data_IF_244717738064
#
_entry.id   IF_244717738064
#
_cell.length_a   1.000
_cell.length_b   1.000
_cell.length_c   1.000
_cell.angle_alpha   90.00
_cell.angle_beta   90.00
_cell.angle_gamma   90.00
#
_symmetry.space_group_name_H-M   'P 1'
#
loop_
_entity.id
_entity.type
_entity.pdbx_description
1 polymer ?
#
# COMPACT_ATOMS: atom_id res chain seq x y z
N UNK A 1 -3.52 16.87 13.50
CA UNK A 1 -3.78 17.51 11.83
C UNK A 1 -4.31 15.48 11.34
N UNK A 2 -5.27 15.16 10.66
CA UNK A 2 -4.96 13.84 9.89
C UNK A 2 -4.76 14.18 8.24
N UNK A 3 -4.03 13.56 8.05
CA UNK A 3 -3.84 13.29 6.53
C UNK A 3 -4.19 13.09 6.22
N UNK A 4 -5.15 13.52 4.38
CA UNK A 4 -6.61 13.35 3.98
C UNK A 4 -6.37 12.60 2.63
N UNK A 5 -5.36 11.88 2.99
CA UNK A 5 -4.99 11.41 1.17
C UNK A 5 -4.05 12.14 0.34
N UNK A 6 -4.40 13.67 0.46
CA UNK A 6 -3.45 14.14 -0.85
C UNK A 6 -2.48 14.17 -0.23
N UNK A 7 -1.35 14.33 -0.58
CA UNK A 7 0.09 14.67 -1.22
C UNK A 7 0.01 15.93 -0.40
N UNK A 8 0.61 16.12 0.86
CA UNK A 8 0.56 17.49 1.26
C UNK A 8 1.81 18.21 1.15
N UNK A 9 2.08 19.39 0.52
CA UNK A 9 3.44 20.03 0.38
C UNK A 9 3.95 19.95 1.84
N UNK A 10 5.21 20.25 2.00
CA UNK A 10 6.11 20.00 3.55
C UNK A 10 6.04 18.45 3.77
N UNK A 11 5.10 17.68 3.37
CA UNK A 11 5.05 16.35 4.33
C UNK A 11 6.50 15.46 3.73
N UNK A 12 6.62 14.30 5.09
CA UNK A 12 7.77 13.65 4.94
C UNK A 12 6.90 11.90 5.12
N UNK A 13 8.05 11.35 3.91
CA UNK A 13 7.10 9.41 4.01
C UNK A 13 7.89 9.03 4.08
N UNK A 14 8.48 8.10 4.68
CA UNK A 14 9.52 6.87 5.01
C UNK A 14 8.81 5.45 4.18
N UNK A 15 9.36 4.99 3.86
CA UNK A 15 9.18 3.60 3.27
C UNK A 15 10.86 2.70 2.87
N UNK A 16 10.72 1.53 3.10
CA UNK A 16 11.78 0.48 2.57
C UNK A 16 11.55 0.05 1.05
N UNK A 17 12.40 0.40 0.71
CA UNK A 17 12.07 -0.32 -0.94
C UNK A 17 13.61 -1.65 -1.20
N UNK A 18 13.17 -2.41 -2.31
CA UNK A 18 14.13 -2.62 -3.24
C UNK A 18 14.56 -1.98 -4.38
N UNK A 19 16.15 -1.79 -4.33
CA UNK A 19 16.64 -1.06 -5.47
C UNK A 19 16.79 -1.74 -6.93
N UNK A 20 15.91 -1.26 -7.70
CA UNK A 20 16.05 -2.09 -8.79
C UNK A 20 16.56 -1.24 -10.26
N UNK A 21 16.76 -1.92 -11.24
CA UNK A 21 17.08 -1.66 -12.55
C UNK A 21 17.91 -0.65 -13.03
N UNK A 22 18.99 -0.94 -12.43
CA UNK A 22 20.16 0.00 -12.04
C UNK A 22 21.14 0.55 -13.64
N UNK A 23 20.51 -0.17 -14.61
CA UNK A 23 21.17 0.35 -15.85
C UNK A 23 20.39 1.12 -16.49
N UNK A 24 19.00 2.10 -15.32
CA UNK A 24 18.45 3.37 -15.89
C UNK A 24 18.44 4.19 -14.61
N UNK A 25 19.71 4.29 -13.86
CA UNK A 25 20.15 5.12 -12.50
C UNK A 25 21.05 5.74 -13.14
N UNK A 26 20.83 7.45 -13.19
CA UNK A 26 21.21 7.93 -14.05
C UNK A 26 20.86 9.59 -13.18
N UNK A 27 21.50 10.71 -14.25
CA UNK A 27 20.85 11.98 -13.65
C UNK A 27 19.62 12.15 -13.80
N UNK A 28 19.15 12.94 -13.58
CA UNK A 28 17.33 12.97 -13.21
C UNK A 28 17.16 14.16 -14.82
N UNK A 29 16.65 13.47 -15.70
CA UNK A 29 16.22 14.15 -16.55
C UNK A 29 15.18 14.58 -17.43
N UNK A 30 14.05 14.51 -15.79
CA UNK A 30 12.65 15.13 -16.07
C UNK A 30 12.64 16.93 -15.99
N UNK A 31 11.46 16.93 -16.27
CA UNK A 31 10.99 18.61 -16.76
C UNK A 31 11.30 19.10 -15.40
N UNK A 32 11.75 19.24 -14.23
CA UNK A 32 11.74 19.45 -13.00
C UNK A 32 13.23 20.48 -12.60
N UNK A 33 13.27 21.28 -12.93
CA UNK A 33 14.34 22.35 -12.56
C UNK A 33 15.28 22.10 -11.56
N UNK A 34 14.32 21.96 -10.36
CA UNK A 34 14.97 21.73 -8.99
C UNK A 34 15.69 20.56 -9.00
N UNK A 35 15.46 19.50 -9.98
CA UNK A 35 15.52 18.39 -8.84
C UNK A 35 17.24 18.19 -10.57
N UNK A 36 17.53 19.12 -11.26
CA UNK A 36 18.60 18.67 -12.16
C UNK A 36 19.90 18.59 -11.74
N UNK A 37 20.20 18.10 -10.60
CA UNK A 37 21.32 18.06 -9.78
C UNK A 37 21.02 16.52 -9.39
N UNK A 38 19.82 16.22 -9.08
CA UNK A 38 19.22 14.98 -8.44
C UNK A 38 19.91 13.76 -9.54
N UNK A 39 20.01 12.60 -9.02
CA UNK A 39 20.14 11.09 -9.63
C UNK A 39 18.97 10.51 -9.07
N UNK A 40 18.16 9.63 -10.57
CA UNK A 40 17.31 9.03 -10.35
C UNK A 40 17.80 7.76 -10.26
N UNK A 41 16.94 6.87 -9.00
CA UNK A 41 17.40 5.60 -8.30
C UNK A 41 15.68 5.26 -8.76
N UNK A 42 15.51 3.57 -9.19
CA UNK A 42 14.24 2.86 -9.09
C UNK A 42 14.23 2.00 -8.15
N UNK A 43 13.04 2.00 -7.85
CA UNK A 43 12.80 1.17 -6.86
C UNK A 43 11.32 0.48 -6.87
N UNK A 44 11.60 -0.83 -5.83
CA UNK A 44 10.21 -1.24 -5.96
C UNK A 44 9.91 -1.57 -4.08
N UNK A 45 9.31 -0.51 -4.14
CA UNK A 45 8.25 -0.73 -3.10
C UNK A 45 7.36 -1.91 -2.82
N UNK A 46 7.26 -2.60 -1.90
CA UNK A 46 6.11 -4.02 -1.70
C UNK A 46 4.79 -3.62 -2.32
N UNK A 47 4.36 -2.54 -2.35
CA UNK A 47 3.65 -2.04 -3.04
C UNK A 47 3.12 -1.04 -4.24
N UNK A 48 4.57 -1.13 -4.94
CA UNK A 48 4.73 -0.35 -6.08
C UNK A 48 4.17 -1.70 -7.28
N UNK A 49 3.97 -0.63 -8.30
CA UNK A 49 3.75 -1.53 -10.22
C UNK A 49 4.88 -2.02 -10.15
N UNK A 50 4.78 -2.88 -11.08
CA UNK A 50 5.64 -3.85 -11.47
C UNK A 50 6.83 -3.32 -12.35
N UNK A 51 6.59 -2.16 -12.99
CA UNK A 51 7.42 -0.81 -13.95
C UNK A 51 8.67 -1.06 -11.97
N UNK A 52 8.09 -0.90 -10.92
CA UNK A 52 9.18 0.18 -9.95
C UNK A 52 8.42 1.83 -10.02
N UNK A 53 9.46 2.38 -9.42
CA UNK A 53 8.85 4.05 -8.85
C UNK A 53 10.24 4.59 -9.19
N UNK A 54 10.60 5.75 -10.24
CA UNK A 54 11.39 6.48 -9.84
C UNK A 54 11.53 7.26 -8.59
N UNK A 55 13.25 7.66 -7.99
CA UNK A 55 13.03 8.58 -6.79
C UNK A 55 14.30 9.43 -7.15
N UNK A 56 13.91 10.49 -6.96
CA UNK A 56 14.84 11.51 -6.93
C UNK A 56 15.67 11.75 -5.79
N UNK A 57 17.12 11.44 -6.08
CA UNK A 57 17.75 11.35 -4.63
C UNK A 57 19.60 12.11 -4.71
N UNK A 58 19.85 12.60 -4.11
CA UNK A 58 21.34 13.11 -4.29
C UNK A 58 22.45 12.15 -4.64
N UNK A 59 23.04 12.14 -5.69
CA UNK A 59 23.89 11.07 -5.54
C UNK A 59 25.05 10.78 -4.61
N UNK A 60 25.12 11.56 -3.95
CA UNK A 60 26.20 11.94 -2.65
C UNK A 60 25.36 10.98 -1.60
N UNK A 61 24.05 10.46 -1.11
CA UNK A 61 23.45 9.76 -0.53
C UNK A 61 23.53 7.97 -0.67
N UNK A 62 23.76 8.06 -1.97
CA UNK A 62 23.73 6.36 -2.86
C UNK A 62 24.83 5.96 -3.45
N UNK A 63 26.28 6.30 -2.39
CA UNK A 63 27.64 5.69 -3.12
C UNK A 63 28.02 4.73 -2.74
N UNK A 64 27.95 3.69 -3.46
CA UNK A 64 28.31 2.14 -3.93
C UNK A 64 27.09 1.59 -3.54
N UNK A 65 25.93 1.79 -3.71
CA UNK A 65 24.51 0.99 -3.81
C UNK A 65 24.57 0.30 -5.17
N UNK A 66 23.73 -0.85 -5.20
CA UNK A 66 23.81 -1.75 -6.48
C UNK A 66 22.14 -2.46 -6.36
N UNK A 67 21.55 -2.55 -7.34
CA UNK A 67 20.67 -3.61 -7.62
C UNK A 67 20.41 -4.87 -6.73
N UNK A 68 19.30 -5.00 -6.11
CA UNK A 68 19.28 -6.53 -5.69
C UNK A 68 19.43 -5.67 -3.78
N UNK A 69 19.35 -4.56 -3.63
CA UNK A 69 20.03 -4.37 -1.95
C UNK A 69 18.44 -3.40 -1.60
N UNK A 70 18.35 -3.29 -0.55
CA UNK A 70 17.30 -3.17 0.35
C UNK A 70 17.62 -1.52 1.20
N UNK A 71 16.87 -0.52 0.46
CA UNK A 71 17.19 1.04 1.33
C UNK A 71 16.12 1.11 1.94
N UNK A 72 15.95 1.95 3.11
CA UNK A 72 14.79 3.20 3.68
C UNK A 72 14.68 4.49 3.02
N UNK A 73 13.91 4.62 2.69
CA UNK A 73 14.13 6.31 2.00
C UNK A 73 13.29 7.20 2.84
N UNK A 74 13.52 8.39 3.01
CA UNK A 74 12.72 9.13 3.63
C UNK A 74 12.61 10.45 2.25
N UNK A 75 11.42 10.26 1.92
CA UNK A 75 10.74 11.16 0.73
C UNK A 75 10.38 12.37 1.24
N UNK A 76 10.19 13.60 0.57
CA UNK A 76 9.56 14.39 0.85
C UNK A 76 8.67 15.02 -0.45
N UNK A 77 7.24 15.70 -0.26
CA UNK A 77 6.77 15.89 -1.22
C UNK A 77 6.64 17.82 -1.11
N UNK A 78 7.11 18.02 -2.10
CA UNK A 78 7.22 19.51 -2.57
C UNK A 78 6.60 20.08 -3.53
N UNK A 79 6.64 21.51 -3.78
CA UNK A 79 5.45 22.03 -4.66
C UNK A 79 6.31 23.16 -5.04
N UNK A 80 6.04 23.59 -6.45
CA UNK A 80 7.25 24.41 -7.20
C UNK A 80 6.36 26.05 -6.86
N UNK A 81 6.83 26.70 -7.76
CA UNK A 81 5.85 27.95 -8.53
C UNK A 81 5.07 27.74 -9.32
N UNK A 82 4.96 26.82 -9.61
CA UNK A 82 4.05 26.51 -10.56
C UNK A 82 2.13 25.53 -10.19
N UNK A 83 2.63 25.34 -8.82
CA UNK A 83 1.32 24.05 -8.13
C UNK A 83 1.98 23.15 -8.66
N UNK A 84 2.94 22.69 -9.26
CA UNK A 84 3.88 21.42 -9.54
C UNK A 84 4.17 20.35 -8.43
N UNK A 85 3.19 19.67 -7.58
CA UNK A 85 3.57 18.64 -6.76
C UNK A 85 4.73 17.35 -7.34
N UNK A 86 6.31 17.53 -6.99
CA UNK A 86 7.15 16.43 -6.78
C UNK A 86 7.12 15.92 -5.72
N UNK A 87 7.71 14.66 -5.77
CA UNK A 87 8.65 14.15 -4.58
C UNK A 87 10.14 14.01 -5.14
N UNK A 88 10.75 14.24 -3.77
CA UNK A 88 12.50 13.61 -3.79
C UNK A 88 12.92 13.01 -2.49
N UNK A 89 13.75 12.21 -2.59
CA UNK A 89 14.48 11.81 -1.30
C UNK A 89 15.69 12.76 -0.54
N UNK A 90 15.33 13.08 0.78
CA UNK A 90 16.15 13.30 1.34
C UNK A 90 16.90 13.04 2.34
N UNK A 91 16.65 11.91 2.43
CA UNK A 91 17.65 10.73 2.84
C UNK A 91 17.58 9.22 2.72
N UNK A 92 18.55 8.24 2.89
CA UNK A 92 18.49 6.98 2.51
C UNK A 92 19.43 6.41 3.37
N UNK A 93 18.95 5.51 3.62
CA UNK A 93 20.33 3.96 4.63
C UNK A 93 20.11 2.59 3.70
N UNK A 94 20.80 2.26 3.91
CA UNK A 94 21.12 0.75 3.07
C UNK A 94 21.17 -0.29 3.87
N UNK A 95 20.06 -1.16 3.83
CA UNK A 95 20.12 -2.27 5.31
C UNK A 95 21.45 -3.68 4.76
N UNK A 96 22.42 -3.14 5.99
CA UNK A 96 23.61 -4.11 5.45
C UNK A 96 23.27 -5.48 5.98
N UNK A 97 22.52 -5.59 6.53
CA UNK A 97 22.49 -6.90 7.93
C UNK A 97 21.17 -7.27 7.37
N UNK A 98 20.50 -8.55 7.30
CA UNK A 98 19.43 -9.69 7.37
C UNK A 98 19.47 -9.05 8.62
N UNK A 99 19.04 -8.04 8.98
CA UNK A 99 18.30 -8.04 9.91
C UNK A 99 17.09 -8.73 10.41
N UNK A 100 17.06 -9.84 10.62
CA UNK A 100 15.35 -10.03 11.22
C UNK A 100 15.41 -9.08 12.11
N UNK A 101 14.77 -7.97 11.45
CA UNK A 101 13.77 -7.29 13.04
C UNK A 101 12.95 -8.31 13.34
N UNK A 102 13.34 -8.42 14.79
CA UNK A 102 12.39 -8.40 15.36
C UNK A 102 11.61 -6.85 15.18
N UNK A 103 10.56 -7.03 14.25
CA UNK A 103 10.20 -6.35 14.61
C UNK A 103 9.23 -7.20 16.10
N UNK A 104 8.72 -6.23 17.10
CA UNK A 104 7.89 -6.77 18.32
C UNK A 104 6.79 -7.02 17.71
N UNK A 105 6.45 -8.49 17.63
CA UNK A 105 5.56 -8.46 16.53
C UNK A 105 4.14 -8.40 17.65
N UNK A 106 3.62 -7.05 16.70
CA UNK A 106 2.48 -6.81 16.97
C UNK A 106 1.82 -7.40 15.19
N UNK A 107 1.79 -8.58 15.41
CA UNK A 107 1.33 -9.35 13.84
C UNK A 107 0.48 -8.91 13.48
N UNK A 108 0.29 -7.58 13.01
CA UNK A 108 -0.41 -6.94 11.84
C UNK A 108 0.21 -7.68 10.35
N UNK A 109 -0.55 -8.64 10.01
CA UNK A 109 -0.71 -9.09 8.66
C UNK A 109 -0.38 -7.86 7.84
N UNK A 110 0.27 -7.87 7.04
CA UNK A 110 0.58 -6.87 5.51
C UNK A 110 -0.15 -6.96 4.67
N UNK A 111 -0.90 -6.73 4.06
CA UNK A 111 -2.13 -7.14 3.27
C UNK A 111 -1.15 -7.30 2.14
N UNK A 112 -1.26 -8.11 1.34
CA UNK A 112 -0.26 -8.20 -0.03
C UNK A 112 -1.79 -7.76 -1.26
N UNK A 113 -1.60 -6.76 -1.62
CA UNK A 113 -2.49 -6.39 -2.55
C UNK A 113 -2.21 -6.58 -4.06
N UNK A 114 -0.60 -7.01 -4.72
CA UNK A 114 -0.28 -7.61 -6.09
C UNK A 114 -0.79 -9.04 -5.87
N UNK A 115 -0.64 -10.05 -4.78
CA UNK A 115 -1.02 -11.34 -4.34
C UNK A 115 -2.38 -11.44 -4.87
N UNK A 116 -3.10 -10.56 -4.30
CA UNK A 116 -4.82 -10.30 -4.31
C UNK A 116 -5.25 -10.46 -5.38
N UNK A 117 -4.57 -9.37 -6.56
CA UNK A 117 -4.72 -8.95 -7.78
C UNK A 117 -4.69 -10.47 -8.38
N UNK A 118 -4.19 -11.33 -8.20
CA UNK A 118 -3.45 -12.29 -8.85
C UNK A 118 -4.00 -13.53 -8.58
N UNK A 119 -4.85 -13.46 -7.57
CA UNK A 119 -5.99 -14.72 -7.09
C UNK A 119 -4.93 -15.05 -6.04
N UNK A 120 -3.98 -14.96 -5.49
CA UNK A 120 -3.84 -15.46 -4.08
C UNK A 120 -3.82 -14.44 -3.10
N UNK A 121 -5.00 -15.09 -2.22
CA UNK A 121 -5.51 -14.30 -0.88
C UNK A 121 -4.96 -14.54 0.60
N UNK A 122 -3.27 -15.17 0.20
CA UNK A 122 -2.96 -15.68 1.54
C UNK A 122 -3.12 -14.49 2.40
N UNK A 123 -2.52 -13.39 2.49
CA UNK A 123 -2.56 -12.19 3.21
C UNK A 123 -3.40 -11.77 3.57
N UNK A 124 -4.96 -12.17 3.32
CA UNK A 124 -6.30 -12.10 3.77
C UNK A 124 -6.50 -13.08 4.42
N UNK A 125 -5.96 -14.70 4.20
CA UNK A 125 -6.93 -15.52 4.97
C UNK A 125 -7.02 -15.63 6.09
N UNK A 126 -8.43 -16.42 6.86
CA UNK A 126 -8.50 -15.89 7.98
C UNK A 126 -10.10 -16.00 8.15
N UNK A 127 -10.82 -15.65 9.12
CA UNK A 127 -11.65 -15.44 9.55
C UNK A 127 -12.28 -14.04 9.95
N UNK A 128 -13.14 -13.69 9.44
CA UNK A 128 -13.25 -12.12 9.78
C UNK A 128 -14.94 -11.55 10.17
N UNK A 129 -15.05 -11.10 11.06
CA UNK A 129 -16.45 -10.95 12.06
C UNK A 129 -16.51 -9.83 11.82
N UNK A 130 -18.44 -9.04 11.96
CA UNK A 130 -18.24 -7.94 12.05
C UNK A 130 -18.97 -7.60 13.56
N UNK A 131 -19.42 -6.52 14.11
CA UNK A 131 -20.10 -6.90 15.52
C UNK A 131 -21.51 -7.15 15.31
N UNK A 132 -22.07 -7.71 14.35
CA UNK A 132 -22.96 -7.79 13.99
C UNK A 132 -23.40 -9.49 14.53
N UNK A 133 -21.87 -9.89 13.80
CA UNK A 133 -21.70 -11.32 14.25
C UNK A 133 -22.05 -11.94 12.86
N UNK A 134 -22.11 -11.57 11.51
CA UNK A 134 -21.56 -11.98 10.77
C UNK A 134 -20.02 -12.03 9.91
N UNK A 135 -19.93 -13.31 9.15
CA UNK A 135 -18.72 -13.97 9.07
C UNK A 135 -18.10 -14.14 7.93
N UNK A 136 -17.11 -13.74 6.98
CA UNK A 136 -16.46 -13.66 5.60
C UNK A 136 -15.21 -14.54 6.31
N UNK A 137 -14.75 -15.47 5.57
CA UNK A 137 -14.16 -16.28 5.70
C UNK A 137 -13.48 -16.81 3.74
N UNK A 138 -12.09 -16.22 4.57
CA UNK A 138 -11.25 -16.77 2.85
C UNK A 138 -10.13 -17.83 3.62
N UNK A 139 -9.57 -18.21 2.42
CA UNK A 139 -8.30 -18.98 2.66
C UNK A 139 -7.40 -18.27 1.08
N UNK A 140 -5.95 -19.34 1.04
CA UNK A 140 -5.42 -18.65 -0.08
C UNK A 140 -6.00 -18.66 -1.69
N UNK A 141 -7.46 -19.26 -2.10
CA UNK A 141 -7.87 -19.36 -2.76
C UNK A 141 -8.89 -18.43 -3.36
N UNK A 142 -9.16 -17.93 -2.29
CA UNK A 142 -10.09 -16.84 -2.21
C UNK A 142 -11.00 -16.90 -0.46
N UNK A 143 -12.93 -16.75 -1.17
CA UNK A 143 -13.73 -17.05 -0.28
C UNK A 143 -14.10 -18.29 -0.12
N UNK A 144 -14.19 -18.84 1.04
CA UNK A 144 -14.52 -20.21 1.63
C UNK A 144 -16.27 -20.16 2.08
N UNK A 145 -16.29 -18.86 3.28
CA UNK A 145 -18.08 -18.29 3.14
C UNK A 145 -17.79 -17.09 2.65
N UNK A 146 -19.11 -16.49 2.25
CA UNK A 146 -19.30 -15.79 1.59
C UNK A 146 -19.69 -15.43 -0.19
N UNK A 147 -19.19 -16.20 -0.90
CA UNK A 147 -19.41 -16.69 -2.25
C UNK A 147 -18.36 -16.54 -2.99
N UNK A 148 -18.40 -16.49 -4.45
CA UNK A 148 -17.49 -16.05 -5.13
C UNK A 148 -16.97 -15.26 -5.34
N UNK A 149 -15.47 -14.68 -5.76
CA UNK A 149 -14.84 -13.63 -6.34
C UNK A 149 -14.94 -13.44 -7.86
N UNK A 150 -15.55 -12.53 -8.80
CA UNK A 150 -15.65 -13.02 -10.26
C UNK A 150 -14.92 -11.72 -10.34
N UNK A 151 -14.40 -10.73 -9.86
CA UNK A 151 -13.53 -9.68 -10.09
C UNK A 151 -12.94 -8.70 -8.87
N UNK A 152 -11.50 -8.72 -8.99
CA UNK A 152 -11.28 -7.66 -8.24
C UNK A 152 -10.19 -6.03 -9.01
N UNK A 153 -10.39 -5.64 -7.74
CA UNK A 153 -9.17 -4.22 -8.61
C UNK A 153 -9.24 -3.63 -7.24
N UNK A 154 -7.55 -2.55 -7.84
CA UNK A 154 -7.64 -1.81 -6.50
C UNK A 154 -7.83 -0.08 -7.13
N UNK A 155 -9.13 0.98 -5.47
CA UNK A 155 -9.57 1.59 -5.55
C UNK A 155 -8.43 2.27 -5.51
N UNK A 156 -9.03 4.18 -5.68
CA UNK A 156 -8.04 5.21 -5.83
C UNK A 156 -7.53 5.54 -4.62
N UNK A 157 -8.15 5.18 -3.52
CA UNK A 157 -7.53 5.62 -2.60
C UNK A 157 -7.17 4.35 -1.43
N UNK A 158 -6.40 3.38 -2.46
CA UNK A 158 -5.91 1.61 -1.97
C UNK A 158 -6.60 1.08 -0.84
N UNK A 159 -7.85 1.41 -1.33
CA UNK A 159 -8.48 -0.18 -1.11
C UNK A 159 -8.66 -1.56 -1.94
N UNK A 160 -8.99 -2.55 -1.63
CA UNK A 160 -8.93 -3.40 -2.83
C UNK A 160 -10.17 -4.10 -2.99
N UNK A 161 -11.19 -3.86 -3.70
CA UNK A 161 -12.79 -3.97 -4.21
C UNK A 161 -12.56 -5.18 -4.94
N UNK A 162 -13.87 -5.88 -4.49
CA UNK A 162 -14.25 -7.05 -4.90
C UNK A 162 -15.24 -7.34 -5.23
N UNK A 163 -16.13 -8.22 -6.54
CA UNK A 163 -17.63 -8.11 -6.77
C UNK A 163 -17.56 -9.78 -6.36
N UNK A 164 -18.38 -9.83 -5.56
CA UNK A 164 -18.60 -11.07 -5.24
C UNK A 164 -19.78 -11.57 -5.56
N UNK A 165 -20.39 -12.61 -6.08
CA UNK A 165 -21.29 -13.65 -6.78
C UNK A 165 -21.90 -14.66 -5.85
N UNK A 166 -23.20 -15.04 -5.70
CA UNK A 166 -23.92 -15.96 -4.84
C UNK A 166 -24.73 -16.22 -5.35
N UNK A 167 -24.49 -16.76 -6.67
CA UNK A 167 -25.71 -17.18 -7.58
C UNK A 167 -25.80 -16.47 -8.83
N UNK A 168 -27.50 -16.21 -8.35
CA UNK A 168 -28.33 -15.12 -9.34
C UNK A 168 -27.92 -13.24 -8.62
N UNK A 169 -27.23 -13.20 -7.54
CA UNK A 169 -26.94 -12.20 -6.55
C UNK A 169 -25.61 -12.03 -6.35
N UNK A 170 -25.08 -10.81 -5.83
CA UNK A 170 -24.02 -10.72 -5.72
C UNK A 170 -23.89 -9.13 -4.83
N UNK A 171 -22.75 -8.94 -4.49
CA UNK A 171 -22.58 -7.57 -3.49
C UNK A 171 -20.76 -7.23 -3.52
N UNK A 172 -20.73 -5.85 -3.37
CA UNK A 172 -19.32 -5.36 -3.13
C UNK A 172 -18.99 -5.94 -2.07
N UNK A 173 -17.65 -6.36 -1.96
CA UNK A 173 -16.54 -6.36 -1.20
C UNK A 173 -15.45 -5.02 -0.93
N UNK A 174 -14.84 -4.57 0.01
CA UNK A 174 -13.78 -3.61 -0.07
C UNK A 174 -12.80 -4.57 1.21
N UNK A 175 -11.66 -4.31 0.92
CA UNK A 175 -10.49 -5.01 1.67
C UNK A 175 -9.83 -3.52 1.94
N UNK A 176 -9.96 -2.84 3.59
CA UNK A 176 -8.71 -2.35 3.37
C UNK A 176 -7.63 -2.00 4.62
N UNK A 177 -6.81 -2.11 4.19
CA UNK A 177 -5.50 -2.13 4.30
C UNK A 177 -5.09 -1.19 5.83
N UNK A 178 -4.48 -1.55 6.92
CA UNK A 178 -4.17 -0.56 8.01
C UNK A 178 -3.59 0.90 7.01
N UNK A 179 -4.25 1.91 7.89
CA UNK A 179 -4.03 3.45 7.27
C UNK A 179 -4.82 3.91 6.54
N UNK A 180 -5.59 2.85 5.59
CA UNK A 180 -6.35 3.20 4.41
C UNK A 180 -7.59 3.96 4.79
N UNK A 181 -8.40 5.13 5.01
CA UNK A 181 -9.36 5.38 5.82
C UNK A 181 -10.32 5.40 4.79
N UNK A 182 -11.48 4.82 5.38
CA UNK A 182 -13.28 4.69 5.18
C UNK A 182 -13.52 6.10 5.01
N UNK A 183 -13.96 6.41 4.14
CA UNK A 183 -14.66 8.18 4.36
C UNK A 183 -15.84 8.67 5.15
N UNK A 184 -16.55 7.63 5.33
CA UNK A 184 -18.66 7.37 5.64
C UNK A 184 -18.36 6.99 7.26
N UNK A 185 -17.46 6.64 7.63
CA UNK A 185 -17.59 5.12 8.65
C UNK A 185 -16.47 5.60 9.91
N UNK A 186 -16.57 5.78 10.75
CA UNK A 186 -15.72 5.68 11.57
C UNK A 186 -14.72 3.98 11.80
N UNK A 187 -13.87 3.63 12.01
CA UNK A 187 -13.11 2.55 12.25
C UNK A 187 -11.22 2.38 12.41
N UNK A 188 -11.22 1.12 13.13
CA UNK A 188 -10.19 0.94 14.07
C UNK A 188 -8.60 1.38 12.76
N UNK A 189 -8.02 2.01 12.55
CA UNK A 189 -7.19 2.30 11.17
C UNK A 189 -5.93 1.31 11.96
N UNK A 190 -5.43 1.21 12.65
CA UNK A 190 -4.56 0.15 13.24
C UNK A 190 -4.14 -1.15 12.73
N UNK A 191 -6.04 -1.62 12.47
CA UNK A 191 -6.25 -2.65 11.81
C UNK A 191 -6.81 -2.98 10.27
N UNK A 192 -6.41 -3.99 9.52
CA UNK A 192 -6.92 -4.23 8.06
C UNK A 192 -8.96 -4.60 8.53
N UNK A 193 -9.69 -4.21 7.57
CA UNK A 193 -10.77 -3.96 7.63
C UNK A 193 -11.50 -4.27 6.57
N UNK A 194 -12.65 -5.29 6.67
CA UNK A 194 -13.62 -5.25 5.46
C UNK A 194 -14.83 -4.88 5.44
N UNK A 195 -15.15 -4.45 4.47
CA UNK A 195 -16.61 -3.90 4.29
C UNK A 195 -17.03 -4.85 3.05
N UNK A 196 -18.83 -5.55 3.20
CA UNK A 196 -18.89 -6.05 2.58
C UNK A 196 -20.57 -6.19 2.94
N UNK A 197 -21.48 -6.21 1.07
CA UNK A 197 -22.58 -5.17 1.48
C UNK A 197 -22.90 -5.43 -0.14
N UNK A 198 -24.55 -5.19 -0.49
CA UNK A 198 -24.85 -4.59 -1.48
C UNK A 198 -25.36 -3.33 -1.28
N UNK A 199 -24.90 -2.27 -0.36
CA UNK A 199 -25.20 -1.18 0.33
C UNK A 199 -23.98 -0.96 0.88
N UNK A 200 -23.53 0.54 0.68
CA UNK A 200 -22.59 0.61 1.77
C UNK A 200 -23.12 0.89 3.40
N UNK A 201 -22.14 0.58 4.42
CA UNK A 201 -22.04 0.59 5.56
C UNK A 201 -23.06 2.18 6.38
N UNK A 202 -23.71 1.89 6.97
CA UNK A 202 -23.74 3.42 7.79
C UNK A 202 -23.77 3.09 9.30
N UNK A 203 -23.07 1.71 10.11
CA UNK A 203 -22.58 1.96 11.64
C UNK A 203 -21.00 1.26 11.44
N UNK A 204 -20.35 1.47 12.16
CA UNK A 204 -18.67 1.38 12.35
C UNK A 204 -19.14 -0.83 12.88
N UNK A 205 -20.52 -0.89 13.21
CA UNK A 205 -20.80 -2.07 13.75
C UNK A 205 -20.59 -3.35 12.63
N UNK A 206 -20.81 -2.84 11.18
CA UNK A 206 -20.96 -3.11 9.87
C UNK A 206 -19.08 -3.77 9.42
N UNK A 207 -18.30 -3.17 9.98
CA UNK A 207 -16.93 -3.19 9.46
C UNK A 207 -16.75 -4.40 9.79
N UNK A 208 -16.09 -5.19 9.45
CA UNK A 208 -15.65 -6.87 9.83
C UNK A 208 -13.99 -6.94 10.33
N UNK A 209 -14.03 -7.20 11.23
CA UNK A 209 -11.95 -7.15 11.89
C UNK A 209 -11.82 -8.80 11.44
N UNK A 210 -10.54 -9.26 11.52
CA UNK A 210 -10.18 -10.26 11.94
C UNK A 210 -9.98 -10.86 12.91
N UNK A 211 -10.47 -12.60 13.13
CA UNK A 211 -10.58 -12.66 14.81
C UNK A 211 -9.74 -13.81 15.15
N UNK A 212 -9.09 -14.58 13.79
CA UNK A 212 -8.56 -15.53 13.87
C UNK A 212 -6.46 -15.20 13.79
#
# INVERSE_FOLDING_TARGET
MENDGRLKTGQLYRFTAELIRQSFWGEYNGNLQQLSSYYSVWVRASNAPITGIEIPIKKSLIKGWKEGMTATFTVKIAEDSEHFQYRFATDATLITTPTEEKHTENTTQEIDTQAILHGDYSSVAGTWRNELGHEIVFNKNGLVKGGQIYKSGIGSDGQIGFSVSTGPTGYGMSVYPIGITIKWIDSDLSKNRIIAGQTAPNSSEQVFYKID
#
